data_IF_526642498141
#
_entry.id   IF_526642498141
#
_cell.length_a   1.000
_cell.length_b   1.000
_cell.length_c   1.000
_cell.angle_alpha   90.00
_cell.angle_beta   90.00
_cell.angle_gamma   90.00
#
_symmetry.space_group_name_H-M   'P 1'
#
loop_
_entity.id
_entity.type
_entity.pdbx_description
1 polymer ?
#
# COMPACT_ATOMS: atom_id res chain seq x y z
N UNK A 1 -39.71 -0.82 9.38
CA UNK A 1 -39.16 -2.20 9.19
C UNK A 1 -38.31 -1.96 9.49
N UNK A 2 -37.98 -3.01 10.82
CA UNK A 2 -36.97 -2.88 11.87
C UNK A 2 -35.82 -4.48 11.55
N UNK A 3 -34.66 -4.31 10.37
CA UNK A 3 -33.73 -4.84 9.99
C UNK A 3 -33.00 -6.03 11.29
N UNK A 4 -33.07 -6.98 11.59
CA UNK A 4 -32.38 -7.69 12.49
C UNK A 4 -31.28 -8.55 11.96
N UNK A 5 -30.10 -8.44 12.30
CA UNK A 5 -28.67 -8.73 11.73
C UNK A 5 -29.22 -10.11 12.36
N UNK A 6 -28.97 -11.19 11.76
CA UNK A 6 -28.90 -12.81 12.31
C UNK A 6 -27.03 -13.17 11.64
N UNK A 7 -26.43 -13.34 13.32
CA UNK A 7 -25.35 -13.50 13.50
C UNK A 7 -24.91 -15.20 12.73
N UNK A 8 -24.42 -15.51 11.70
CA UNK A 8 -23.91 -16.60 11.05
C UNK A 8 -22.32 -17.04 11.26
N UNK A 9 -22.33 -18.08 12.45
CA UNK A 9 -20.52 -18.39 12.57
C UNK A 9 -19.57 -18.22 11.21
N UNK A 10 -18.94 -17.37 11.61
CA UNK A 10 -17.50 -17.35 10.27
C UNK A 10 -16.53 -18.10 10.09
N UNK A 11 -15.95 -18.95 9.32
CA UNK A 11 -14.65 -19.23 9.19
C UNK A 11 -14.07 -18.04 8.67
N UNK A 12 -12.96 -18.29 8.85
CA UNK A 12 -11.93 -17.03 9.22
C UNK A 12 -10.39 -17.52 8.34
N UNK A 13 -9.94 -16.79 7.76
CA UNK A 13 -8.80 -17.20 6.67
C UNK A 13 -7.46 -18.22 7.86
N UNK A 14 -7.06 -19.06 6.60
CA UNK A 14 -6.55 -20.13 7.18
C UNK A 14 -5.32 -20.00 8.11
N UNK A 15 -4.75 -18.62 8.14
CA UNK A 15 -3.80 -18.56 8.79
C UNK A 15 -3.97 -16.94 9.91
N UNK A 16 -5.16 -16.60 9.96
CA UNK A 16 -5.68 -15.49 10.86
C UNK A 16 -6.52 -15.77 12.06
N UNK A 17 -7.17 -17.03 12.30
CA UNK A 17 -7.26 -17.83 13.32
C UNK A 17 -6.05 -18.74 13.99
N UNK A 18 -5.30 -18.45 14.87
CA UNK A 18 -4.27 -19.42 15.63
C UNK A 18 -3.83 -18.56 17.05
N UNK A 19 -5.01 -18.24 17.90
CA UNK A 19 -4.58 -17.68 19.17
C UNK A 19 -5.31 -19.54 19.45
N UNK A 20 -4.28 -20.28 19.21
CA UNK A 20 -4.60 -21.94 20.23
C UNK A 20 -4.36 -22.94 19.15
N UNK A 21 -3.40 -23.83 19.32
CA UNK A 21 -3.02 -25.59 18.82
C UNK A 21 -3.02 -25.67 17.66
N UNK A 22 -1.98 -26.02 17.37
CA UNK A 22 -1.54 -27.54 16.72
C UNK A 22 -1.62 -27.68 14.87
N UNK A 23 -0.42 -27.36 14.24
CA UNK A 23 -0.43 -28.05 13.28
C UNK A 23 1.05 -28.98 12.38
N UNK A 24 1.46 -29.81 12.75
CA UNK A 24 1.91 -31.03 12.81
C UNK A 24 3.20 -30.53 11.42
N UNK A 25 4.77 -30.60 12.19
CA UNK A 25 6.13 -30.66 11.74
C UNK A 25 6.27 -31.26 10.01
N UNK A 26 6.36 -30.08 9.16
CA UNK A 26 7.68 -30.39 8.10
C UNK A 26 8.30 -29.40 8.13
N UNK A 27 9.80 -29.69 8.13
CA UNK A 27 10.37 -29.15 7.34
C UNK A 27 10.84 -27.59 7.93
N UNK A 28 11.41 -27.03 9.08
CA UNK A 28 11.94 -25.88 9.24
C UNK A 28 11.03 -24.22 8.98
N UNK A 29 10.66 -23.78 10.48
CA UNK A 29 9.48 -22.61 10.55
C UNK A 29 8.61 -22.74 11.45
N UNK A 30 7.77 -22.11 11.65
CA UNK A 30 5.94 -22.22 11.73
C UNK A 30 5.23 -22.88 11.54
N UNK A 31 5.47 -23.05 10.34
CA UNK A 31 4.20 -24.05 9.44
C UNK A 31 3.67 -23.27 8.81
N UNK A 32 3.39 -22.11 9.02
CA UNK A 32 2.82 -21.19 7.91
C UNK A 32 3.98 -20.22 6.87
N UNK A 33 5.12 -20.19 7.10
CA UNK A 33 5.66 -19.93 5.78
C UNK A 33 5.76 -17.97 5.94
N UNK A 34 6.06 -18.17 7.11
CA UNK A 34 5.60 -16.46 7.59
C UNK A 34 7.40 -15.45 7.33
N UNK A 35 7.03 -14.48 7.14
CA UNK A 35 8.06 -13.29 7.06
C UNK A 35 8.81 -13.12 8.62
N UNK A 36 8.69 -13.82 9.54
CA UNK A 36 9.84 -13.91 11.06
C UNK A 36 11.10 -14.85 10.64
N UNK A 37 11.82 -14.34 11.80
CA UNK A 37 12.71 -15.31 11.74
C UNK A 37 12.74 -16.85 11.49
N UNK A 38 11.74 -17.32 11.53
CA UNK A 38 11.96 -18.64 11.50
C UNK A 38 11.67 -19.54 10.03
N UNK A 39 10.96 -18.59 9.50
CA UNK A 39 10.64 -18.57 7.81
C UNK A 39 11.66 -17.89 6.89
N UNK A 40 11.91 -16.37 7.34
CA UNK A 40 12.62 -15.69 6.92
C UNK A 40 14.31 -16.52 6.12
N UNK A 41 15.25 -16.80 6.95
CA UNK A 41 16.24 -17.15 6.43
C UNK A 41 16.06 -18.31 5.34
N UNK A 42 17.17 -17.94 4.19
CA UNK A 42 17.10 -18.01 2.84
C UNK A 42 15.65 -17.99 2.21
N UNK A 43 14.91 -16.72 2.88
CA UNK A 43 13.67 -16.88 1.21
C UNK A 43 14.34 -15.94 0.65
N UNK A 44 13.72 -16.13 -0.73
CA UNK A 44 13.69 -15.17 -1.86
C UNK A 44 13.09 -14.61 -2.45
N UNK A 45 12.48 -13.14 -2.87
CA UNK A 45 11.61 -12.83 -3.07
C UNK A 45 11.95 -11.63 -4.37
N UNK A 46 11.40 -11.51 -5.34
CA UNK A 46 11.70 -10.59 -6.97
C UNK A 46 12.14 -9.21 -5.85
N UNK A 47 13.06 -8.90 -6.66
CA UNK A 47 13.38 -7.32 -5.76
C UNK A 47 13.16 -6.67 -7.51
N UNK A 48 12.58 -5.29 -7.20
CA UNK A 48 12.59 -4.14 -8.01
C UNK A 48 13.18 -2.90 -7.47
N UNK A 49 14.29 -2.56 -7.86
CA UNK A 49 15.29 -1.09 -7.94
C UNK A 49 14.45 -0.23 -7.87
N UNK A 50 14.39 0.97 -7.57
CA UNK A 50 14.01 2.43 -8.39
C UNK A 50 15.03 3.03 -8.00
N UNK A 51 15.60 3.92 -8.90
CA UNK A 51 16.13 5.23 -9.20
C UNK A 51 16.03 5.99 -7.57
N UNK A 52 17.13 6.18 -6.67
CA UNK A 52 16.98 7.56 -6.09
C UNK A 52 17.15 8.67 -6.93
N UNK A 53 16.24 10.15 -7.20
CA UNK A 53 16.53 11.36 -7.71
C UNK A 53 17.60 12.03 -6.98
N UNK A 54 18.91 12.03 -7.28
CA UNK A 54 19.53 12.53 -6.62
C UNK A 54 19.90 13.84 -6.80
N UNK A 55 19.82 14.72 -5.87
CA UNK A 55 20.50 16.08 -5.89
C UNK A 55 21.43 16.99 -6.59
N UNK A 56 21.35 17.30 -8.47
CA UNK A 56 22.08 17.64 -9.03
C UNK A 56 22.13 19.04 -8.67
N UNK A 57 23.46 19.52 -7.69
CA UNK A 57 23.25 20.81 -7.73
C UNK A 57 23.78 22.01 -9.23
N UNK A 58 22.68 22.52 -9.57
CA UNK A 58 22.96 23.34 -10.79
C UNK A 58 22.15 23.48 -11.97
N UNK A 59 21.36 22.26 -12.02
CA UNK A 59 19.96 22.06 -12.99
C UNK A 59 18.59 22.63 -12.48
N UNK A 60 17.97 23.30 -13.36
CA UNK A 60 16.67 23.46 -13.17
C UNK A 60 15.90 21.84 -12.81
N UNK A 61 14.91 21.58 -12.30
CA UNK A 61 13.93 20.04 -12.55
C UNK A 61 13.04 21.13 -13.81
N UNK A 62 13.97 21.05 -14.53
CA UNK A 62 12.77 20.39 -16.03
C UNK A 62 13.21 18.80 -15.87
N UNK A 63 11.50 18.72 -15.67
CA UNK A 63 11.36 17.29 -16.14
C UNK A 63 11.16 17.11 -17.70
N UNK A 64 12.27 17.03 -18.24
CA UNK A 64 13.32 16.87 -19.49
C UNK A 64 12.28 15.62 -20.30
N UNK A 65 11.04 15.99 -21.24
CA UNK A 65 10.43 14.50 -21.48
C UNK A 65 11.62 13.92 -22.77
N UNK A 66 12.26 13.21 -21.79
CA UNK A 66 13.59 12.31 -22.63
C UNK A 66 12.34 10.98 -23.27
N UNK A 67 12.55 11.14 -24.80
CA UNK A 67 11.75 10.46 -26.11
C UNK A 67 12.36 8.70 -26.11
N UNK A 68 12.92 8.84 -25.27
CA UNK A 68 12.96 7.50 -25.19
C UNK A 68 11.95 6.63 -23.81
N UNK A 69 10.86 5.71 -24.54
CA UNK A 69 9.99 5.30 -23.55
C UNK A 69 10.21 4.75 -22.16
N UNK A 70 10.14 5.77 -21.50
CA UNK A 70 10.57 5.06 -19.98
C UNK A 70 9.87 3.80 -19.88
N UNK A 71 10.26 3.26 -18.44
CA UNK A 71 9.30 1.89 -18.57
C UNK A 71 8.58 2.10 -17.95
N UNK A 72 7.54 3.47 -17.84
CA UNK A 72 5.76 3.78 -17.10
C UNK A 72 5.27 2.24 -17.25
N UNK A 73 5.53 1.02 -18.00
CA UNK A 73 4.70 0.14 -18.05
C UNK A 73 4.91 -1.04 -16.88
N UNK A 74 6.47 -1.02 -17.00
CA UNK A 74 7.64 -2.16 -16.09
C UNK A 74 6.64 -2.69 -14.51
N UNK A 75 6.61 -1.55 -13.94
CA UNK A 75 6.18 -1.82 -12.25
C UNK A 75 4.59 -2.45 -12.34
N UNK A 76 3.91 -1.10 -13.41
CA UNK A 76 2.43 -1.81 -13.46
C UNK A 76 2.42 -3.17 -14.16
N UNK A 77 2.71 -3.51 -14.59
CA UNK A 77 3.10 -5.08 -15.36
C UNK A 77 3.18 -6.09 -14.75
N UNK A 78 4.65 -5.62 -13.50
CA UNK A 78 4.55 -6.37 -12.89
C UNK A 78 4.16 -6.10 -11.75
N UNK A 79 3.45 -5.47 -10.96
CA UNK A 79 2.25 -5.61 -9.98
C UNK A 79 0.78 -6.15 -10.15
N UNK A 80 0.41 -5.75 -11.63
CA UNK A 80 -0.75 -6.15 -11.86
C UNK A 80 -0.67 -8.08 -11.79
N UNK A 81 0.56 -8.41 -12.99
CA UNK A 81 0.38 -9.77 -13.08
C UNK A 81 0.71 -10.50 -11.98
N UNK A 82 1.95 -10.46 -11.03
CA UNK A 82 1.93 -10.94 -9.42
C UNK A 82 0.48 -11.25 -8.74
N UNK A 83 -0.47 -9.86 -9.02
CA UNK A 83 -1.43 -9.94 -8.10
C UNK A 83 -2.42 -10.65 -8.83
N UNK A 84 -2.56 -10.92 -10.07
CA UNK A 84 -3.50 -12.01 -10.96
C UNK A 84 -3.12 -13.43 -10.61
N UNK A 85 -2.09 -13.38 -10.43
CA UNK A 85 -1.82 -15.01 -10.17
C UNK A 85 -1.56 -15.05 -8.84
N UNK A 86 -2.30 -14.00 -7.97
CA UNK A 86 -2.61 -14.37 -6.51
C UNK A 86 -3.87 -14.84 -6.67
N UNK A 87 -4.50 -14.31 -7.24
CA UNK A 87 -6.04 -14.00 -7.14
C UNK A 87 -6.41 -15.42 -7.48
N UNK A 88 -5.77 -15.75 -8.87
CA UNK A 88 -6.13 -17.68 -9.53
C UNK A 88 -5.70 -18.46 -8.38
N UNK A 89 -4.74 -18.53 -7.63
CA UNK A 89 -4.08 -19.26 -6.41
C UNK A 89 -5.41 -18.79 -5.06
N UNK A 90 -6.14 -18.12 -5.26
CA UNK A 90 -7.10 -17.96 -3.96
C UNK A 90 -7.16 -17.32 -2.51
N UNK A 91 -5.86 -16.40 -2.88
CA UNK A 91 -5.28 -16.21 -1.70
C UNK A 91 -5.92 -14.90 -1.07
N UNK A 92 -7.41 -14.72 -1.92
CA UNK A 92 -8.19 -13.54 -0.97
C UNK A 92 -9.53 -13.90 -0.78
N UNK A 93 -9.53 -13.03 0.37
CA UNK A 93 -10.69 -13.78 0.86
C UNK A 93 -12.23 -13.20 0.65
N UNK A 94 -12.17 -12.20 -0.59
CA UNK A 94 -13.48 -12.35 -1.71
C UNK A 94 -12.92 -11.79 -3.13
N UNK A 95 -14.07 -12.32 -4.51
CA UNK A 95 -13.55 -11.51 -5.67
C UNK A 95 -13.98 -9.77 -5.86
N UNK A 96 -12.75 -9.06 -5.54
CA UNK A 96 -13.05 -7.38 -5.92
C UNK A 96 -13.39 -7.13 -7.17
N UNK A 97 -13.11 -8.07 -8.40
CA UNK A 97 -13.44 -7.57 -9.63
C UNK A 97 -14.90 -8.18 -10.32
N UNK A 98 -15.85 -8.63 -9.24
CA UNK A 98 -17.29 -8.47 -9.65
C UNK A 98 -18.09 -7.50 -8.82
N UNK A 99 -17.53 -6.56 -8.51
CA UNK A 99 -17.91 -4.92 -7.52
C UNK A 99 -19.13 -4.54 -8.11
N UNK A 100 -20.08 -4.49 -7.92
CA UNK A 100 -20.89 -3.28 -8.29
C UNK A 100 -20.59 -1.80 -8.20
N UNK A 101 -20.58 -1.33 -9.27
CA UNK A 101 -19.46 -0.22 -9.43
C UNK A 101 -20.35 1.04 -10.07
N UNK A 102 -20.88 2.22 -9.43
CA UNK A 102 -21.62 3.52 -10.04
C UNK A 102 -20.90 4.22 -9.74
N UNK A 103 -21.02 5.52 -11.11
CA UNK A 103 -20.80 7.41 -10.62
C UNK A 103 -22.45 7.54 -10.15
N UNK A 104 -22.20 8.24 -8.75
CA UNK A 104 -23.30 8.28 -8.37
C UNK A 104 -23.53 9.92 -9.02
N UNK A 105 -24.85 10.46 -9.52
CA UNK A 105 -25.51 11.54 -10.07
C UNK A 105 -25.26 13.01 -9.17
N UNK A 106 -24.44 13.97 -10.09
CA UNK A 106 -24.39 15.36 -9.01
C UNK A 106 -22.95 15.97 -9.87
N UNK A 107 -22.75 16.88 -9.39
CA UNK A 107 -21.67 17.79 -9.26
C UNK A 107 -20.21 16.99 -9.30
N UNK A 108 -20.10 15.96 -8.20
CA UNK A 108 -18.72 15.75 -7.58
C UNK A 108 -18.34 14.15 -8.49
N UNK A 109 -19.35 13.70 -9.10
CA UNK A 109 -19.28 12.22 -9.54
C UNK A 109 -18.18 10.89 -8.80
N UNK A 110 -19.16 11.20 -7.18
CA UNK A 110 -18.35 10.23 -6.81
C UNK A 110 -18.58 8.73 -7.33
N UNK A 111 -17.81 7.70 -6.97
CA UNK A 111 -18.07 6.56 -7.12
C UNK A 111 -18.37 6.12 -6.23
N UNK A 112 -19.27 5.11 -5.85
CA UNK A 112 -19.80 3.93 -4.91
C UNK A 112 -19.36 3.21 -5.94
N UNK A 113 -18.75 1.90 -4.49
CA UNK A 113 -18.76 0.73 -4.96
C UNK A 113 -19.67 -0.61 -3.78
N UNK A 114 -19.89 -1.74 -4.09
CA UNK A 114 -20.24 -2.37 -3.59
C UNK A 114 -19.98 -3.71 -3.19
N UNK A 115 -18.77 -3.84 -2.11
CA UNK A 115 -18.52 -4.82 -1.92
C UNK A 115 -18.48 -5.63 -0.93
N UNK A 116 -19.65 -6.89 -1.22
CA UNK A 116 -20.49 -7.95 -0.83
C UNK A 116 -19.43 -8.60 0.11
N UNK A 117 -19.45 -8.97 1.44
CA UNK A 117 -18.23 -10.65 1.81
C UNK A 117 -17.28 -9.51 2.32
N UNK A 118 -17.08 -8.15 1.94
CA UNK A 118 -15.69 -7.49 2.79
C UNK A 118 -16.25 -6.80 4.32
N UNK A 119 -17.33 -6.91 4.54
CA UNK A 119 -17.59 -6.15 5.65
C UNK A 119 -18.04 -7.34 7.21
N UNK A 120 -18.09 -9.10 6.63
CA UNK A 120 -18.41 -10.12 7.59
C UNK A 120 -16.50 -10.36 8.08
N UNK A 121 -15.26 -9.58 7.00
CA UNK A 121 -13.80 -10.28 7.24
C UNK A 121 -13.32 -9.07 7.70
N UNK A 122 -13.77 -7.75 7.76
CA UNK A 122 -13.14 -7.12 8.63
C UNK A 122 -12.52 -6.84 9.97
N UNK A 123 -11.76 -6.30 10.11
CA UNK A 123 -11.43 -6.43 11.60
C UNK A 123 -12.10 -4.97 12.35
N UNK A 124 -12.43 -4.70 13.69
CA UNK A 124 -12.69 -3.80 14.09
C UNK A 124 -11.56 -3.09 14.37
N UNK A 125 -11.91 -1.42 14.26
CA UNK A 125 -10.80 -0.78 14.73
C UNK A 125 -11.07 -0.61 16.01
N UNK A 126 -9.91 -1.04 16.76
CA UNK A 126 -9.62 -1.28 18.12
C UNK A 126 -8.96 0.42 18.36
N UNK A 127 -8.95 1.27 17.67
CA UNK A 127 -7.35 1.98 18.08
C UNK A 127 -8.48 3.61 18.44
N UNK A 128 -8.27 4.14 19.27
CA UNK A 128 -8.82 5.61 19.34
C UNK A 128 -8.73 6.94 18.34
N UNK A 129 -9.41 7.25 17.71
CA UNK A 129 -9.22 8.73 17.19
C UNK A 129 -8.37 10.00 17.60
N UNK A 130 -8.60 9.83 19.40
CA UNK A 130 -7.98 10.79 20.05
C UNK A 130 -5.89 10.53 20.69
N UNK A 131 -5.93 8.87 20.01
CA UNK A 131 -4.43 8.21 19.88
C UNK A 131 -3.89 7.69 18.97
N UNK A 132 -3.56 8.58 18.22
CA UNK A 132 -2.93 8.22 17.01
C UNK A 132 -1.70 7.28 16.92
N UNK A 133 -1.00 7.84 17.74
CA UNK A 133 0.52 7.63 17.78
C UNK A 133 0.64 6.66 19.21
N UNK A 134 1.13 5.03 18.52
CA UNK A 134 0.58 4.31 19.28
C UNK A 134 2.10 3.81 19.44
N UNK A 135 2.77 2.84 20.55
CA UNK A 135 3.89 1.77 20.41
C UNK A 135 3.95 0.88 19.17
N UNK A 136 4.40 -0.05 18.32
CA UNK A 136 4.67 -1.33 17.89
C UNK A 136 4.18 -2.39 18.99
N UNK A 137 3.11 -3.75 18.42
CA UNK A 137 2.80 -4.67 19.17
C UNK A 137 2.88 -5.75 18.90
N UNK A 138 4.30 -6.74 18.83
CA UNK A 138 4.07 -8.12 18.11
C UNK A 138 3.35 -8.71 18.56
N UNK A 139 2.62 -8.85 20.04
CA UNK A 139 1.64 -10.10 20.02
C UNK A 139 0.77 -9.53 19.15
N UNK A 140 -0.04 -8.25 18.91
CA UNK A 140 -0.70 -8.38 17.73
C UNK A 140 -0.59 -8.75 16.56
N UNK A 141 -1.57 -8.76 15.68
CA UNK A 141 -1.18 -9.27 14.59
C UNK A 141 -0.51 -8.28 13.54
N UNK A 142 0.32 -8.38 13.15
CA UNK A 142 1.28 -7.48 11.78
C UNK A 142 1.67 -8.65 10.75
N UNK A 143 2.25 -7.98 9.88
CA UNK A 143 2.80 -7.81 8.67
C UNK A 143 3.89 -8.88 8.23
N UNK A 144 4.93 -9.12 9.85
CA UNK A 144 5.31 -9.95 10.01
C UNK A 144 5.12 -11.76 9.96
N UNK A 145 3.86 -11.96 10.28
CA UNK A 145 2.74 -12.97 10.34
C UNK A 145 2.29 -13.66 9.07
N UNK A 146 2.52 -12.63 7.94
CA UNK A 146 1.93 -13.24 7.04
C UNK A 146 2.52 -13.94 6.04
N UNK A 147 1.74 -15.21 5.33
CA UNK A 147 2.71 -16.05 4.45
C UNK A 147 3.16 -15.43 3.57
N UNK A 148 4.66 -15.84 2.82
CA UNK A 148 5.83 -15.00 2.06
C UNK A 148 5.03 -15.29 0.50
N UNK A 149 3.69 -16.09 0.72
CA UNK A 149 3.27 -16.48 -0.66
C UNK A 149 2.06 -15.26 -1.23
N UNK A 150 1.76 -14.24 -0.12
CA UNK A 150 1.14 -13.25 0.16
C UNK A 150 2.01 -12.12 -0.95
N UNK A 151 3.53 -11.53 -1.05
CA UNK A 151 4.72 -11.12 -0.76
C UNK A 151 4.20 -11.12 -2.64
N UNK A 152 4.64 -9.97 -3.20
CA UNK A 152 4.69 -9.74 -4.42
C UNK A 152 6.26 -9.84 -5.05
N UNK A 153 7.14 -9.08 -4.09
CA UNK A 153 8.57 -8.56 -4.80
C UNK A 153 8.87 -7.52 -2.97
N UNK A 154 10.12 -7.48 -3.24
CA UNK A 154 10.95 -6.58 -2.16
C UNK A 154 10.95 -5.35 -3.55
N UNK A 155 11.02 -4.31 -2.71
CA UNK A 155 10.68 -2.24 -3.76
C UNK A 155 11.69 -1.90 -2.90
N UNK A 156 12.92 -1.76 -3.03
CA UNK A 156 14.08 -1.00 -2.38
C UNK A 156 14.76 0.19 -3.35
N UNK A 157 15.21 1.05 -2.98
CA UNK A 157 16.30 1.97 -3.68
C UNK A 157 17.60 0.71 -4.73
N UNK A 158 18.13 1.46 -5.89
CA UNK A 158 19.06 1.02 -6.58
C UNK A 158 20.36 1.67 -5.71
N UNK A 159 21.44 0.54 -5.82
CA UNK A 159 22.53 1.01 -5.15
C UNK A 159 23.63 1.54 -6.39
N UNK A 160 23.38 1.25 -7.68
CA UNK A 160 23.77 1.51 -9.21
C UNK A 160 23.61 2.50 -9.48
N UNK A 161 22.34 3.22 -9.24
CA UNK A 161 21.40 4.02 -9.89
C UNK A 161 20.47 3.92 -11.11
N UNK A 162 20.03 2.13 -11.40
CA UNK A 162 19.47 2.06 -12.29
C UNK A 162 18.22 0.76 -11.79
N UNK A 163 17.05 1.29 -12.63
CA UNK A 163 15.74 0.73 -12.14
C UNK A 163 16.10 -1.23 -12.98
N UNK A 164 16.35 -2.06 -11.51
CA UNK A 164 16.33 -3.13 -12.63
C UNK A 164 15.63 -4.01 -11.58
N UNK A 165 15.20 -5.16 -12.11
CA UNK A 165 14.50 -6.19 -11.55
C UNK A 165 15.17 -7.98 -11.40
N UNK A 166 15.15 -8.24 -10.20
CA UNK A 166 16.28 -9.26 -9.89
C UNK A 166 15.07 -10.56 -9.57
N UNK A 167 14.23 -11.54 -10.68
CA UNK A 167 13.42 -12.11 -10.17
C UNK A 167 13.38 -13.34 -8.56
N UNK A 168 14.98 -13.26 -8.16
CA UNK A 168 15.28 -14.40 -6.88
C UNK A 168 16.03 -13.76 -5.74
N UNK A 169 16.03 -11.99 -5.22
CA UNK A 169 16.68 -11.83 -4.97
C UNK A 169 16.51 -12.33 -3.59
N UNK A 170 17.88 -12.49 -3.14
CA UNK A 170 17.58 -12.95 -1.11
C UNK A 170 16.36 -11.49 -0.40
N UNK A 171 15.92 -12.28 0.21
CA UNK A 171 15.50 -11.06 1.69
C UNK A 171 16.73 -11.27 2.66
N UNK A 172 16.72 -10.04 3.29
CA UNK A 172 18.06 -9.67 3.85
C UNK A 172 17.42 -9.15 4.96
N UNK A 173 17.57 -10.18 6.12
CA UNK A 173 16.97 -9.62 7.57
C UNK A 173 17.40 -8.66 8.13
N UNK A 174 18.65 -8.33 8.01
CA UNK A 174 19.65 -6.81 8.55
C UNK A 174 19.08 -5.49 8.13
N UNK A 175 19.04 -5.68 6.90
CA UNK A 175 18.61 -4.22 5.91
C UNK A 175 17.36 -3.72 6.13
N UNK A 176 16.27 -5.18 6.62
CA UNK A 176 14.87 -5.07 6.74
C UNK A 176 14.06 -4.88 5.48
N UNK A 177 14.30 -5.27 4.61
CA UNK A 177 13.46 -4.70 2.88
C UNK A 177 12.28 -3.75 3.17
N UNK A 178 11.87 -2.86 1.97
CA UNK A 178 10.23 -3.04 1.61
C UNK A 178 9.84 -3.73 1.04
N UNK A 179 8.47 -3.93 1.53
CA UNK A 179 8.04 -5.55 0.41
C UNK A 179 6.45 -4.66 -0.47
N UNK A 180 6.32 -5.29 -0.77
CA UNK A 180 4.95 -5.20 -1.80
C UNK A 180 4.18 -6.55 -1.40
N UNK A 181 3.11 -6.25 -1.22
CA UNK A 181 2.41 -7.41 -0.64
C UNK A 181 0.53 -7.50 -0.89
N UNK A 182 -0.05 -8.64 -1.64
CA UNK A 182 -1.07 -8.38 -1.76
C UNK A 182 -2.13 -7.88 -0.56
N UNK A 183 -3.07 -6.77 -0.65
CA UNK A 183 -4.24 -6.89 0.07
C UNK A 183 -5.20 -7.69 0.18
N UNK A 184 -4.72 -9.12 1.04
CA UNK A 184 -6.11 -9.89 1.09
C UNK A 184 -7.30 -9.83 1.00
N UNK A 185 -7.94 -8.10 1.63
CA UNK A 185 -9.05 -7.65 1.76
C UNK A 185 -9.19 -6.25 0.50
N UNK A 186 -8.85 -6.84 -0.81
CA UNK A 186 -9.09 -6.02 -1.76
C UNK A 186 -9.99 -4.92 -1.31
N UNK A 187 -9.79 -3.55 -2.36
CA UNK A 187 -11.39 -2.73 -2.38
C UNK A 187 -11.04 -2.56 -3.40
N UNK A 188 -10.12 -2.94 -4.50
CA UNK A 188 -10.38 -2.24 -5.76
C UNK A 188 -9.48 -3.50 -6.73
N UNK A 189 -9.25 -3.53 -7.85
CA UNK A 189 -8.12 -4.08 -8.90
C UNK A 189 -6.99 -3.68 -8.60
N UNK A 190 -5.57 -4.85 -8.13
CA UNK A 190 -4.15 -4.42 -8.52
C UNK A 190 -4.19 -4.12 -6.38
N UNK A 191 -5.34 -4.30 -5.90
CA UNK A 191 -5.20 -3.65 -4.26
C UNK A 191 -3.98 -4.11 -3.11
N UNK A 192 -2.80 -3.69 -3.36
CA UNK A 192 -1.69 -4.04 -2.52
C UNK A 192 -1.35 -3.33 -1.37
N UNK A 193 -0.53 -3.64 -0.42
CA UNK A 193 0.16 -3.02 0.72
C UNK A 193 2.00 -2.83 0.40
N UNK A 194 2.42 -1.40 0.40
CA UNK A 194 3.62 -1.25 0.43
C UNK A 194 3.94 -0.92 1.90
N UNK A 195 4.52 -1.95 2.44
CA UNK A 195 5.14 -2.37 3.82
C UNK A 195 6.52 -1.70 4.22
N UNK A 196 6.97 -0.52 4.79
CA UNK A 196 8.28 -0.15 4.64
C UNK A 196 9.37 -0.73 5.86
N UNK A 197 10.28 -1.34 5.51
CA UNK A 197 11.24 -1.63 6.75
C UNK A 197 10.32 -3.01 7.34
N UNK A 198 10.36 -4.03 6.73
CA UNK A 198 9.17 -5.10 7.44
C UNK A 198 9.46 -5.46 8.79
N UNK A 199 10.74 -5.58 8.91
CA UNK A 199 11.54 -6.77 9.82
C UNK A 199 12.22 -5.50 11.11
N UNK A 200 11.86 -4.01 11.12
CA UNK A 200 11.80 -2.98 12.32
C UNK A 200 10.57 -2.86 12.66
N UNK A 201 9.44 -3.58 12.17
CA UNK A 201 8.59 -3.22 12.61
C UNK A 201 7.90 -1.79 13.22
N UNK A 202 7.98 -0.93 12.50
CA UNK A 202 7.80 0.56 12.64
C UNK A 202 6.14 0.74 12.86
N UNK A 203 5.64 1.37 13.94
CA UNK A 203 4.19 1.89 14.16
C UNK A 203 3.88 2.07 12.98
N UNK A 204 2.39 2.71 12.71
CA UNK A 204 1.95 3.24 12.00
C UNK A 204 1.65 4.58 12.06
N UNK A 205 3.08 4.79 11.63
CA UNK A 205 2.94 6.74 11.38
C UNK A 205 4.18 6.91 10.24
N UNK A 206 3.89 7.93 9.67
CA UNK A 206 4.20 8.19 8.49
C UNK A 206 5.83 9.02 8.97
N UNK A 207 7.18 8.56 9.00
CA UNK A 207 7.95 9.84 8.37
C UNK A 207 8.45 9.83 7.07
N UNK A 208 9.88 10.73 7.14
CA UNK A 208 10.19 11.09 6.15
C UNK A 208 10.75 10.35 5.31
N UNK A 209 11.77 9.00 5.55
CA UNK A 209 11.81 7.99 4.85
C UNK A 209 10.90 7.53 4.13
N UNK A 210 9.68 6.78 5.04
CA UNK A 210 8.40 6.48 4.60
C UNK A 210 7.61 7.11 3.52
N UNK A 211 7.27 7.87 3.78
CA UNK A 211 6.80 9.10 2.89
C UNK A 211 7.56 9.13 1.31
N UNK A 212 8.82 9.41 1.17
CA UNK A 212 9.47 9.26 0.42
C UNK A 212 9.75 7.65 -0.19
N UNK A 213 9.69 6.97 0.34
CA UNK A 213 9.52 5.66 -0.58
C UNK A 213 7.94 5.44 -1.15
N UNK A 214 7.13 5.91 -0.46
CA UNK A 214 5.46 5.98 -1.08
C UNK A 214 5.56 7.22 -2.36
N UNK A 215 6.26 7.98 -2.44
CA UNK A 215 6.28 8.85 -3.96
C UNK A 215 7.37 8.39 -4.82
N UNK A 216 8.25 7.70 -4.17
CA UNK A 216 9.02 6.93 -5.32
C UNK A 216 8.19 5.63 -6.24
N UNK A 217 7.14 4.91 -5.19
CA UNK A 217 6.33 4.08 -6.09
C UNK A 217 5.37 4.50 -7.14
N UNK A 218 5.23 5.96 -6.46
CA UNK A 218 3.93 6.44 -7.61
C UNK A 218 4.72 7.36 -8.73
N UNK A 219 5.84 7.78 -8.68
CA UNK A 219 6.86 7.55 -9.78
C UNK A 219 6.89 7.01 -10.62
N UNK A 220 7.14 5.91 -9.94
CA UNK A 220 8.05 4.09 -10.60
C UNK A 220 7.03 3.84 -11.11
N UNK A 221 5.67 4.07 -11.06
CA UNK A 221 4.41 3.54 -11.67
C UNK A 221 3.85 4.31 -12.50
N UNK A 222 4.23 5.71 -12.39
CA UNK A 222 4.03 6.66 -13.72
C UNK A 222 2.49 7.06 -14.30
N UNK A 223 1.82 6.30 -13.34
CA UNK A 223 0.34 6.32 -13.81
C UNK A 223 -0.47 7.01 -13.03
N UNK A 224 -1.54 7.64 -14.04
CA UNK A 224 -2.59 8.76 -13.33
C UNK A 224 -3.71 7.58 -12.61
N UNK A 225 -3.58 6.70 -12.60
CA UNK A 225 -4.80 5.69 -11.93
C UNK A 225 -4.31 4.72 -10.94
N UNK A 226 -3.14 4.73 -10.82
CA UNK A 226 -2.54 4.17 -9.78
C UNK A 226 -2.73 5.16 -8.53
N UNK A 227 -3.39 4.72 -7.39
CA UNK A 227 -3.82 5.57 -6.52
C UNK A 227 -3.17 4.74 -5.28
N UNK A 228 -2.04 5.42 -4.42
CA UNK A 228 -1.46 5.21 -3.27
C UNK A 228 -1.98 6.07 -1.60
N UNK A 229 -2.07 5.81 -0.92
CA UNK A 229 -2.75 5.87 -0.06
C UNK A 229 -2.24 5.95 1.85
N UNK A 230 -2.60 6.30 2.51
CA UNK A 230 -2.21 5.99 3.88
C UNK A 230 -3.15 6.26 4.91
N UNK A 231 -3.47 5.38 5.61
CA UNK A 231 -4.57 5.99 6.96
C UNK A 231 -3.87 5.77 8.15
N UNK A 232 -3.94 6.37 9.04
CA UNK A 232 -3.36 6.83 10.39
C UNK A 232 -4.24 5.79 11.33
N UNK A 233 -3.82 5.50 12.52
CA UNK A 233 -4.44 4.86 13.34
C UNK A 233 -6.06 5.58 13.82
N UNK A 234 -6.32 6.86 13.27
CA UNK A 234 -6.93 7.55 13.33
C UNK A 234 -8.18 7.79 11.87
N UNK A 235 -7.64 7.60 11.29
CA UNK A 235 -8.51 7.33 9.70
C UNK A 235 -8.87 5.75 9.59
N UNK A 236 -9.13 5.21 10.42
CA UNK A 236 -9.42 3.47 10.34
C UNK A 236 -8.96 2.64 9.94
N UNK A 237 -7.14 2.68 10.14
CA UNK A 237 -6.15 1.66 10.04
C UNK A 237 -6.80 0.92 11.21
N UNK A 238 -6.15 -0.54 10.30
CA UNK A 238 -6.43 -2.06 11.16
C UNK A 238 -5.69 -2.36 11.89
N UNK A 239 -4.43 -1.69 11.37
CA UNK A 239 -3.25 -2.82 12.17
C UNK A 239 -2.30 -1.60 12.22
N UNK A 240 -1.34 -1.83 13.52
CA UNK A 240 -0.27 -0.89 13.90
C UNK A 240 1.12 -1.74 13.28
N UNK A 241 1.10 -1.76 12.39
CA UNK A 241 2.81 -1.62 11.89
C UNK A 241 2.26 -1.07 10.20
N UNK A 242 3.70 -0.26 9.99
CA UNK A 242 3.39 1.29 9.33
C UNK A 242 3.14 0.49 7.63
N UNK A 243 2.28 1.11 6.93
CA UNK A 243 1.39 0.64 5.73
C UNK A 243 1.16 1.60 4.81
N UNK A 244 1.03 1.23 3.54
CA UNK A 244 0.26 2.21 2.45
C UNK A 244 -0.42 1.29 1.71
N UNK A 245 -1.02 2.09 1.27
CA UNK A 245 -2.34 1.06 0.37
C UNK A 245 -1.81 1.57 -1.15
N UNK A 246 -2.14 1.07 -2.07
CA UNK A 246 -2.19 1.30 -3.29
C UNK A 246 -2.84 0.13 -4.39
N UNK A 247 -3.27 0.95 -5.11
CA UNK A 247 -4.57 0.17 -5.99
C UNK A 247 -4.91 0.82 -7.62
N UNK A 248 -5.53 0.52 -8.19
CA UNK A 248 -5.88 0.76 -9.42
C UNK A 248 -7.13 1.20 -9.78
N UNK A 249 -7.55 2.61 -10.28
CA UNK A 249 -9.00 3.00 -10.22
C UNK A 249 -9.13 4.21 -11.81
N UNK A 250 -9.20 3.35 -12.72
CA UNK A 250 -9.30 3.96 -13.76
C UNK A 250 -10.24 4.88 -14.07
N UNK A 251 -10.58 5.95 -13.10
CA UNK A 251 -11.29 6.98 -13.11
C UNK A 251 -10.74 8.21 -12.08
N UNK A 252 -10.74 9.35 -12.46
CA UNK A 252 -9.75 10.96 -11.64
C UNK A 252 -10.97 10.57 -10.66
N UNK A 253 -10.40 10.85 -9.23
CA UNK A 253 -11.23 11.35 -7.86
C UNK A 253 -12.13 12.49 -8.19
N UNK A 254 -13.23 12.43 -7.26
CA UNK A 254 -13.88 13.62 -7.44
C UNK A 254 -12.85 14.78 -6.49
N UNK A 255 -11.65 14.33 -5.82
CA UNK A 255 -11.17 15.36 -4.77
C UNK A 255 -10.03 16.30 -5.80
N UNK A 256 -9.52 15.49 -7.25
CA UNK A 256 -8.74 15.70 -8.41
C UNK A 256 -9.41 17.01 -8.69
N UNK A 257 -10.61 17.05 -8.96
CA UNK A 257 -11.59 17.78 -10.09
C UNK A 257 -12.26 18.69 -9.58
N UNK A 258 -11.96 19.44 -7.80
CA UNK A 258 -12.25 19.56 -6.87
C UNK A 258 -11.51 21.41 -7.34
N UNK A 259 -12.70 22.50 -7.00
CA UNK A 259 -11.51 23.74 -6.98
C UNK A 259 -10.55 23.73 -5.66
N UNK A 260 -9.04 24.78 -5.73
CA UNK A 260 -8.43 24.57 -5.21
C UNK A 260 -8.40 26.25 -4.97
N UNK A 261 -8.29 26.86 -3.57
CA UNK A 261 -7.43 27.68 -3.37
C UNK A 261 -6.00 27.66 -2.64
N UNK A 262 -5.44 28.28 -3.64
CA UNK A 262 -4.15 28.39 -3.22
C UNK A 262 -4.01 29.54 -1.56
N UNK A 263 -3.53 29.07 -0.39
CA UNK A 263 -2.93 29.71 0.55
C UNK A 263 -1.76 29.86 0.76
N UNK A 264 -0.62 29.40 0.04
CA UNK A 264 1.12 29.50 0.05
C UNK A 264 1.70 29.17 -0.57
N UNK A 265 2.97 29.78 -0.98
CA UNK A 265 4.16 28.09 -1.69
C UNK A 265 5.17 29.11 -0.66
N UNK A 266 5.58 27.72 -0.51
CA UNK A 266 7.37 26.99 0.40
C UNK A 266 8.44 28.13 -0.66
N UNK A 267 9.37 28.44 0.32
CA UNK A 267 10.64 28.65 -0.45
C UNK A 267 11.18 27.66 -1.37
N UNK A 268 10.94 26.26 -1.34
CA UNK A 268 10.93 24.94 -2.53
C UNK A 268 10.40 24.65 -3.44
N UNK A 269 9.43 25.71 -3.45
CA UNK A 269 8.58 25.61 -4.39
C UNK A 269 7.26 24.87 -3.99
N UNK A 270 7.24 24.25 -3.16
CA UNK A 270 5.75 23.44 -3.21
C UNK A 270 4.68 24.11 -2.72
N UNK A 271 3.43 23.97 -3.48
CA UNK A 271 2.49 25.14 -2.95
C UNK A 271 1.41 23.85 -2.82
N UNK A 272 1.07 24.80 -1.28
CA UNK A 272 -0.35 24.91 -0.50
C UNK A 272 -1.52 25.13 -1.19
N UNK A 273 -2.29 24.48 -1.09
CA UNK A 273 -3.86 24.79 -1.31
C UNK A 273 -4.73 24.04 -0.82
N UNK A 274 -6.06 24.57 -0.33
CA UNK A 274 -6.78 24.54 0.31
C UNK A 274 -7.81 23.42 -0.65
N UNK A 275 -8.94 22.88 -0.40
CA UNK A 275 -10.26 22.30 -1.02
C UNK A 275 -11.08 23.44 -0.81
N UNK A 276 -11.70 23.98 -1.69
CA UNK A 276 -12.77 24.63 -1.61
C UNK A 276 -13.96 23.54 -2.56
N UNK A 277 -15.36 24.44 -1.76
CA UNK A 277 -16.32 23.46 -2.56
C UNK A 277 -16.65 22.16 -2.46
N UNK A 278 -15.78 21.57 -2.04
CA UNK A 278 -15.66 20.13 -1.41
C UNK A 278 -16.31 19.99 -0.42
N UNK A 279 -16.71 18.30 0.01
CA UNK A 279 -17.52 17.80 1.12
C UNK A 279 -17.08 17.53 2.26
N UNK A 280 -15.50 17.36 2.31
CA UNK A 280 -14.51 17.55 3.65
C UNK A 280 -13.82 18.29 3.26
N UNK A 281 -12.76 18.93 4.26
CA UNK A 281 -11.78 19.99 4.32
C UNK A 281 -10.37 18.80 3.90
N UNK A 282 -9.75 19.63 3.39
CA UNK A 282 -8.20 18.87 2.56
C UNK A 282 -7.21 19.88 1.95
N UNK A 283 -6.05 19.58 2.57
CA UNK A 283 -4.79 20.82 2.00
C UNK A 283 -4.32 19.65 0.73
N UNK A 284 -3.83 20.50 -0.24
CA UNK A 284 -2.93 19.70 -1.39
C UNK A 284 -1.66 20.37 -1.48
N UNK A 285 -0.73 19.93 -1.72
CA UNK A 285 0.59 19.82 -1.60
C UNK A 285 0.55 19.64 -3.08
N UNK A 286 1.38 20.30 -3.68
CA UNK A 286 1.35 20.34 -5.44
C UNK A 286 2.81 21.32 -5.35
N UNK A 287 3.87 20.37 -6.58
CA UNK A 287 5.32 20.77 -6.90
C UNK A 287 5.88 20.63 -5.96
N UNK A 288 7.15 21.70 -5.91
CA UNK A 288 9.06 21.43 -5.36
C UNK A 288 9.55 21.24 -6.32
N UNK A 289 10.62 21.63 -5.87
CA UNK A 289 12.18 21.88 -6.55
C UNK A 289 12.72 19.99 -6.70
N UNK A 290 12.47 19.44 -5.69
CA UNK A 290 12.80 18.25 -5.61
C UNK A 290 12.02 17.03 -5.05
N UNK A 291 11.65 16.09 -5.05
CA UNK A 291 11.12 15.06 -4.46
C UNK A 291 11.04 14.72 -3.17
N UNK A 292 12.15 15.34 -2.24
CA UNK A 292 12.86 15.57 -1.20
C UNK A 292 12.25 16.82 -0.25
N UNK A 293 11.21 18.03 -1.19
CA UNK A 293 10.62 18.96 -0.62
C UNK A 293 9.69 18.86 -0.07
#
# INVERSE_FOLDING_TARGET
MMLRIKRVPTVVSNYQKDEGEDAARRSGGCGRNCLQKCCIPDAKHPLYTFKRVQEIPGDKCVLEHDNNQAPVAFLDSLLLGKWEVRMQRGLFLYDVTACETKVIPGRYGFMAQLNEGRHLKKRPTEFRVDKVLQPFDGNKFNFTKVGQEEVLFQFDASEDGEVQFIPDAPVDADTSPSVVAINVSPIEYGHVLLIPRILECLPQRIDRESFLLALYMAIEAGNPYFRLGYNSLGAFATNNHLHFQAYYLAVSFPIEKSPTRKVTTLGDGVKISELFDYPVRGLILEGGNTLQD
#
